data_IF_618829072008
#
_entry.id   IF_618829072008
#
_cell.length_a   1.000
_cell.length_b   1.000
_cell.length_c   1.000
_cell.angle_alpha   90.00
_cell.angle_beta   90.00
_cell.angle_gamma   90.00
#
_symmetry.space_group_name_H-M   'P 1'
#
loop_
_entity.id
_entity.type
_entity.pdbx_description
1 polymer ?
#
# COMPACT_ATOMS: atom_id res chain seq x y z
N UNK A 1 5.43 -4.34 23.90
CA UNK A 1 6.57 -3.73 22.47
C UNK A 1 5.53 -3.09 21.45
N UNK A 2 5.13 -2.01 21.14
CA UNK A 2 4.24 -1.21 19.86
C UNK A 2 5.39 -1.85 19.09
N UNK A 3 4.91 -2.56 17.82
CA UNK A 3 6.21 -3.12 16.17
C UNK A 3 5.82 -1.82 16.13
N UNK A 4 6.79 -0.95 15.82
CA UNK A 4 6.74 0.65 14.82
C UNK A 4 6.11 -0.26 13.22
N UNK A 5 4.95 0.23 12.62
CA UNK A 5 5.15 -0.31 11.58
C UNK A 5 5.73 -0.21 10.40
N UNK A 6 5.92 -1.06 9.50
CA UNK A 6 7.05 -1.28 8.38
C UNK A 6 7.32 0.31 7.70
N UNK A 7 8.34 1.01 7.24
CA UNK A 7 8.69 2.13 6.40
C UNK A 7 8.60 1.83 5.26
N UNK A 8 8.41 2.57 4.23
CA UNK A 8 8.78 2.46 2.72
C UNK A 8 10.12 1.71 2.45
N UNK A 9 11.02 2.41 3.23
CA UNK A 9 12.81 1.92 3.10
C UNK A 9 12.13 0.58 3.40
N UNK A 10 11.93 0.62 4.92
CA UNK A 10 12.37 -1.10 5.51
C UNK A 10 11.33 -2.22 4.08
N UNK A 11 10.15 -1.50 3.40
CA UNK A 11 9.70 -2.90 2.89
C UNK A 11 10.88 -2.68 1.16
N UNK A 12 11.09 -1.84 0.97
CA UNK A 12 12.00 -1.66 -0.11
C UNK A 12 13.36 -2.60 0.13
N UNK A 13 13.57 -2.64 1.19
CA UNK A 13 14.71 -3.14 1.87
C UNK A 13 14.34 -4.54 1.93
N UNK A 14 13.22 -5.49 1.84
CA UNK A 14 12.67 -6.29 1.94
C UNK A 14 12.27 -7.31 0.44
N UNK A 15 12.46 -5.91 -0.75
CA UNK A 15 11.87 -6.33 -1.93
C UNK A 15 10.86 -5.99 -2.10
N UNK A 16 10.05 -5.54 -1.24
CA UNK A 16 8.61 -5.28 -1.49
C UNK A 16 8.51 -3.87 -2.86
N UNK A 17 8.17 -3.66 -4.28
CA UNK A 17 8.55 -2.94 -5.04
C UNK A 17 7.32 -1.93 -4.68
N UNK A 18 6.01 -1.94 -3.56
CA UNK A 18 5.17 -1.15 -3.77
C UNK A 18 4.18 -1.73 -2.79
N UNK A 19 2.89 -1.66 -3.20
CA UNK A 19 1.53 -1.99 -2.60
C UNK A 19 0.40 -1.73 -3.03
N UNK A 20 -0.67 -2.69 -2.34
CA UNK A 20 -2.24 -2.76 -3.16
C UNK A 20 -3.06 -1.47 -2.44
N UNK A 21 -3.69 -0.48 -2.96
CA UNK A 21 -4.84 0.33 -2.38
C UNK A 21 -6.12 -1.14 -3.00
N UNK A 22 -6.65 -0.77 -1.84
CA UNK A 22 -7.94 -2.09 -2.23
C UNK A 22 -9.17 -1.36 -1.62
N UNK A 23 -9.79 -1.08 -1.95
CA UNK A 23 -11.48 -0.38 -1.51
C UNK A 23 -12.14 -1.23 -0.87
N UNK A 24 -12.34 -0.70 0.09
CA UNK A 24 -12.94 -1.51 1.75
C UNK A 24 -14.74 -1.10 1.20
N UNK A 25 -14.76 -0.45 -0.18
CA UNK A 25 -16.13 -0.97 -0.03
C UNK A 25 -16.54 -2.03 -0.38
N UNK A 26 -17.40 -3.22 0.30
CA UNK A 26 -17.95 -4.52 -0.47
C UNK A 26 -18.55 -5.02 -1.86
N UNK A 27 -19.10 -4.01 -2.59
CA UNK A 27 -19.49 -3.98 -3.45
C UNK A 27 -18.37 -3.62 -4.33
N UNK A 28 -17.58 -2.98 -4.47
CA UNK A 28 -16.39 -3.35 -5.13
C UNK A 28 -15.48 -3.77 -4.67
N UNK A 29 -14.39 -3.58 -3.78
CA UNK A 29 -13.61 -4.81 -3.53
C UNK A 29 -12.24 -4.51 -4.68
N UNK A 30 -12.20 -3.66 -5.41
CA UNK A 30 -11.07 -3.60 -6.53
C UNK A 30 -9.59 -3.08 -5.96
N UNK A 31 -8.76 -4.01 -5.96
CA UNK A 31 -8.02 -3.79 -5.84
C UNK A 31 -6.55 -2.76 -6.52
N UNK A 32 -5.97 -1.96 -6.88
CA UNK A 32 -4.68 -1.38 -7.44
C UNK A 32 -3.77 -1.32 -6.88
N UNK A 33 -2.39 -1.76 -7.63
CA UNK A 33 -1.03 -2.05 -7.08
C UNK A 33 -0.61 -0.41 -7.67
N UNK A 34 0.30 0.08 -6.41
CA UNK A 34 0.93 1.37 -6.56
C UNK A 34 2.41 1.30 -6.19
N UNK A 35 3.13 1.43 -6.94
CA UNK A 35 4.78 1.61 -6.96
C UNK A 35 5.65 2.90 -5.60
N UNK A 36 6.15 2.07 -4.89
CA UNK A 36 6.71 3.55 -3.52
C UNK A 36 7.26 4.56 -4.71
N UNK A 37 7.95 4.36 -6.27
CA UNK A 37 8.72 5.47 -6.91
C UNK A 37 7.28 6.38 -7.53
N UNK A 38 6.36 5.76 -7.62
CA UNK A 38 5.30 6.19 -8.16
C UNK A 38 4.65 7.73 -7.16
N UNK A 39 4.70 7.69 -5.72
CA UNK A 39 3.97 8.50 -4.87
C UNK A 39 5.47 9.47 -4.13
N UNK A 40 6.39 9.79 -4.86
CA UNK A 40 7.49 10.40 -4.43
C UNK A 40 7.19 11.10 -3.01
N UNK A 41 6.89 9.63 -2.19
CA UNK A 41 7.13 9.73 -0.35
C UNK A 41 8.19 9.60 0.07
N UNK A 42 8.96 10.30 1.51
CA UNK A 42 9.63 10.42 1.93
C UNK A 42 9.82 8.85 1.87
N UNK A 43 11.11 7.89 2.34
CA UNK A 43 11.26 6.79 2.66
C UNK A 43 11.10 6.35 4.31
N UNK A 44 11.39 7.12 5.02
CA UNK A 44 10.62 6.73 6.26
C UNK A 44 9.29 7.02 6.70
N UNK A 45 8.50 7.24 5.82
CA UNK A 45 7.23 7.29 6.15
C UNK A 45 6.55 5.80 6.32
N UNK A 46 6.02 5.61 6.99
CA UNK A 46 5.34 4.07 7.66
C UNK A 46 4.45 4.17 6.79
N UNK A 47 3.70 2.91 6.18
CA UNK A 47 2.80 2.48 5.19
C UNK A 47 1.67 3.27 6.00
N UNK A 48 1.15 2.63 7.27
CA UNK A 48 -0.44 3.60 7.49
C UNK A 48 -0.31 4.71 7.42
N UNK A 49 0.63 5.61 7.31
CA UNK A 49 0.59 6.89 7.03
C UNK A 49 0.20 7.12 5.48
N UNK A 50 0.68 6.51 4.57
CA UNK A 50 0.28 6.80 3.27
C UNK A 50 -0.89 7.09 2.84
N UNK A 51 -2.13 6.29 3.91
CA UNK A 51 -3.26 6.13 3.31
C UNK A 51 -4.13 7.72 4.01
N UNK A 52 -3.19 8.37 5.08
CA UNK A 52 -3.56 9.50 5.79
C UNK A 52 -2.87 10.79 4.67
N UNK A 53 -1.48 10.79 4.13
CA UNK A 53 -0.84 11.88 3.58
C UNK A 53 -1.32 11.72 2.03
N UNK A 54 -2.05 10.53 1.60
CA UNK A 54 -2.41 10.45 -0.01
C UNK A 54 -4.21 10.13 0.03
N UNK A 55 -5.13 11.26 -0.03
CA UNK A 55 -6.47 10.80 -0.57
C UNK A 55 -6.81 9.89 -1.38
N UNK A 56 -6.28 8.51 -1.38
CA UNK A 56 -7.10 7.56 -2.59
C UNK A 56 -8.58 7.47 -2.60
N UNK A 57 -8.93 7.45 -4.42
CA UNK A 57 -10.03 7.39 -4.18
C UNK A 57 -10.17 6.20 -4.88
N UNK A 58 -11.27 5.46 -4.84
CA UNK A 58 -11.06 4.21 -5.88
C UNK A 58 -11.64 4.63 -6.86
N UNK A 59 -11.36 4.57 -7.79
CA UNK A 59 -11.62 4.99 -9.43
C UNK A 59 -13.13 4.42 -10.42
N UNK A 60 -13.07 3.23 -9.37
CA UNK A 60 -14.27 2.52 -9.90
C UNK A 60 -15.54 2.98 -9.24
N UNK A 61 -15.54 3.23 -7.95
CA UNK A 61 -17.07 3.49 -7.06
C UNK A 61 -16.92 4.65 -6.26
N UNK A 62 -15.47 5.40 -6.34
CA UNK A 62 -15.46 6.90 -5.75
C UNK A 62 -15.21 7.05 -4.35
N UNK A 63 -15.11 6.04 -3.60
CA UNK A 63 -15.37 5.57 -2.28
C UNK A 63 -14.34 5.80 -1.87
N UNK A 64 -13.77 6.17 -0.67
CA UNK A 64 -12.46 6.90 -0.28
C UNK A 64 -12.11 6.20 0.76
N UNK A 65 -12.69 5.07 1.20
CA UNK A 65 -12.45 3.81 2.14
C UNK A 65 -11.77 3.14 1.24
N UNK A 66 -10.50 2.61 2.01
CA UNK A 66 -9.06 1.91 1.11
C UNK A 66 -8.58 1.43 2.41
N UNK A 67 -8.05 0.17 2.30
CA UNK A 67 -6.87 -0.13 3.17
C UNK A 67 -5.33 -0.27 2.00
N UNK A 68 -4.76 -0.27 2.54
CA UNK A 68 -3.03 -0.54 2.18
C UNK A 68 -2.38 -1.65 2.84
N UNK A 69 -1.81 -2.58 1.97
CA UNK A 69 -1.28 -3.95 2.16
C UNK A 69 0.28 -3.76 1.30
N UNK A 70 1.05 -4.04 1.63
CA UNK A 70 2.09 -3.72 1.20
C UNK A 70 2.19 -5.49 0.05
N UNK A 71 2.61 -5.04 -1.20
CA UNK A 71 2.94 -6.31 -2.24
C UNK A 71 3.65 -6.82 -2.22
N UNK A 72 3.93 -8.04 -1.35
CA UNK A 72 4.36 -9.25 -1.23
C UNK A 72 4.33 -10.31 -1.86
N UNK A 73 3.35 -9.95 -3.06
CA UNK A 73 3.72 -10.84 -4.40
C UNK A 73 5.06 -10.52 -5.05
N UNK A 74 6.13 -10.18 -4.49
CA UNK A 74 7.34 -10.47 -5.13
C UNK A 74 8.41 -11.46 -4.44
N UNK A 75 7.90 -12.25 -4.02
CA UNK A 75 8.40 -13.37 -3.10
C UNK A 75 7.35 -14.90 -3.19
N UNK A 76 6.15 -15.00 -3.87
CA UNK A 76 5.27 -15.79 -4.13
C UNK A 76 6.01 -16.31 -5.94
N UNK A 77 6.83 -16.56 -5.92
CA UNK A 77 7.29 -17.57 -6.89
C UNK A 77 7.38 -19.10 -6.31
N UNK A 78 6.48 -19.69 -5.64
CA UNK A 78 6.46 -21.10 -5.49
C UNK A 78 7.44 -21.83 -6.87
N UNK A 79 8.27 -22.48 -6.53
CA UNK A 79 8.70 -23.49 -7.60
C UNK A 79 8.06 -24.63 -7.63
#
# INVERSE_FOLDING_TARGET
MAIAPPTIASLQSQGVPGFFVTCSNPLCQQSTPIDFETLSLDPATPLPEIEKKRSFVCPACGSKQVSTLPDWRADWVEG
#
